data_IF_492902244257
#
_entry.id   IF_492902244257
#
_cell.length_a   1.000
_cell.length_b   1.000
_cell.length_c   1.000
_cell.angle_alpha   90.00
_cell.angle_beta   90.00
_cell.angle_gamma   90.00
#
_symmetry.space_group_name_H-M   'P 1'
#
loop_
_entity.id
_entity.type
_entity.pdbx_description
1 polymer ?
#
# COMPACT_ATOMS: atom_id res chain seq x y z
N UNK A 1 51.91 70.37 -15.65
CA UNK A 1 51.18 69.34 -16.44
C UNK A 1 50.80 67.72 -15.03
N UNK A 2 49.62 68.07 -14.87
CA UNK A 2 49.18 66.95 -13.80
C UNK A 2 48.16 66.51 -14.72
N UNK A 3 48.36 65.07 -15.36
CA UNK A 3 46.83 64.44 -15.62
C UNK A 3 46.25 63.62 -14.46
N UNK A 4 45.29 64.05 -14.03
CA UNK A 4 44.59 62.85 -13.51
C UNK A 4 43.69 61.92 -14.38
N UNK A 5 43.93 60.64 -14.08
CA UNK A 5 43.61 59.42 -14.90
C UNK A 5 42.27 58.61 -13.76
N UNK A 6 40.73 59.78 -14.40
CA UNK A 6 39.50 59.02 -13.55
C UNK A 6 39.37 57.88 -14.20
N UNK A 7 39.37 56.17 -13.22
CA UNK A 7 39.31 55.09 -13.46
C UNK A 7 37.41 54.81 -13.46
N UNK A 8 37.03 54.68 -14.10
CA UNK A 8 35.41 54.36 -14.17
C UNK A 8 35.28 52.70 -13.68
N UNK A 9 34.90 52.78 -12.60
CA UNK A 9 34.77 51.08 -12.01
C UNK A 9 33.36 50.62 -12.87
N UNK A 10 33.42 49.90 -13.62
CA UNK A 10 31.74 49.49 -14.22
C UNK A 10 31.92 48.02 -13.44
N UNK A 11 30.86 48.09 -12.49
CA UNK A 11 30.44 47.29 -11.84
C UNK A 11 29.40 46.30 -12.71
N UNK A 12 29.96 44.88 -12.76
CA UNK A 12 29.08 44.32 -13.84
C UNK A 12 28.35 43.63 -12.66
N UNK A 13 27.11 43.86 -12.85
CA UNK A 13 26.38 42.88 -12.24
C UNK A 13 26.02 41.36 -12.97
N UNK A 14 26.69 40.31 -12.33
CA UNK A 14 26.46 39.17 -12.57
C UNK A 14 24.81 38.74 -12.32
N UNK A 15 23.57 38.70 -12.73
CA UNK A 15 22.70 37.81 -12.64
C UNK A 15 23.11 36.62 -12.62
N UNK A 16 23.28 36.22 -11.66
CA UNK A 16 23.66 34.52 -11.47
C UNK A 16 22.02 34.22 -11.79
N UNK A 17 21.94 33.09 -12.93
CA UNK A 17 20.78 32.76 -13.08
C UNK A 17 20.40 31.95 -11.79
N UNK A 18 19.30 32.40 -11.16
CA UNK A 18 18.61 31.40 -9.70
C UNK A 18 17.63 30.32 -10.29
N UNK A 19 18.68 29.24 -10.30
CA UNK A 19 18.01 27.51 -10.87
C UNK A 19 17.01 27.70 -9.66
N UNK A 20 15.64 28.38 -9.86
CA UNK A 20 14.79 27.35 -8.93
C UNK A 20 14.79 26.17 -10.00
N UNK A 21 15.36 24.78 -9.01
CA UNK A 21 15.07 23.67 -9.63
C UNK A 21 13.97 23.41 -9.17
N UNK A 22 13.15 23.09 -10.59
CA UNK A 22 11.34 22.51 -10.56
C UNK A 22 11.80 21.24 -9.34
N UNK A 23 10.09 21.46 -8.88
CA UNK A 23 9.84 20.66 -8.08
C UNK A 23 9.75 18.85 -8.44
N UNK A 24 10.04 18.14 -7.59
CA UNK A 24 9.97 17.23 -8.37
C UNK A 24 8.70 16.03 -8.23
N UNK A 25 8.02 16.18 -8.72
CA UNK A 25 6.72 15.37 -9.24
C UNK A 25 6.82 14.13 -9.49
N UNK A 26 6.03 13.21 -8.96
CA UNK A 26 6.39 11.77 -8.99
C UNK A 26 4.62 11.06 -8.64
N UNK A 27 4.36 10.52 -9.95
CA UNK A 27 2.72 9.86 -9.94
C UNK A 27 2.85 8.63 -9.27
N UNK A 28 2.24 7.97 -8.74
CA UNK A 28 1.92 7.55 -8.03
C UNK A 28 0.72 6.39 -9.07
N UNK A 29 0.65 4.93 -9.01
CA UNK A 29 0.11 4.30 -9.67
C UNK A 29 -0.28 3.03 -8.31
N UNK A 30 -1.55 2.64 -8.11
CA UNK A 30 -2.03 2.13 -7.06
C UNK A 30 -2.12 0.13 -7.57
N UNK A 31 -2.83 -0.41 -6.15
CA UNK A 31 -2.79 -1.99 -6.65
C UNK A 31 -3.74 -1.64 -8.01
N UNK A 32 -2.87 -2.49 -8.48
CA UNK A 32 -3.98 -3.10 -10.32
C UNK A 32 -4.89 -4.47 -10.33
N UNK A 33 -4.38 -5.05 -9.66
CA UNK A 33 -5.11 -6.59 -10.03
C UNK A 33 -5.91 -6.92 -8.32
N UNK A 34 -6.12 -8.55 -8.05
CA UNK A 34 -7.28 -8.97 -7.27
C UNK A 34 -8.55 -8.34 -6.82
N UNK A 35 -8.77 -8.22 -8.32
CA UNK A 35 -10.38 -8.37 -8.68
C UNK A 35 -11.07 -9.01 -9.57
N UNK A 36 -12.22 -9.30 -9.44
CA UNK A 36 -12.83 -10.74 -10.09
C UNK A 36 -13.19 -10.38 -11.23
N UNK A 37 -13.15 -8.90 -11.72
CA UNK A 37 -13.51 -8.64 -13.37
C UNK A 37 -11.80 -8.07 -13.86
N UNK A 38 -11.21 -8.49 -14.44
CA UNK A 38 -9.95 -8.04 -14.89
C UNK A 38 -9.78 -7.25 -16.27
N UNK A 39 -10.94 -7.15 -16.87
CA UNK A 39 -11.15 -6.46 -18.25
C UNK A 39 -11.29 -4.95 -17.44
N UNK A 40 -12.26 -4.70 -16.77
CA UNK A 40 -12.67 -3.81 -15.95
C UNK A 40 -11.37 -3.05 -14.99
N UNK A 41 -10.78 -3.73 -14.53
CA UNK A 41 -8.95 -3.60 -14.03
C UNK A 41 -8.23 -3.17 -15.08
N UNK A 42 -8.10 -3.49 -15.94
CA UNK A 42 -7.06 -2.90 -17.01
C UNK A 42 -7.96 -2.05 -17.69
N UNK A 43 -8.97 -1.29 -17.60
CA UNK A 43 -9.91 -0.59 -18.79
C UNK A 43 -9.71 0.78 -17.42
N UNK A 44 -9.86 0.77 -16.00
CA UNK A 44 -9.38 1.64 -15.05
C UNK A 44 -7.73 2.01 -15.15
N UNK A 45 -7.22 0.85 -15.20
CA UNK A 45 -5.43 1.33 -15.60
C UNK A 45 -4.83 2.32 -16.59
N UNK A 46 -6.04 2.32 -17.55
CA UNK A 46 -5.74 3.12 -18.66
C UNK A 46 -6.04 4.47 -18.55
N UNK A 47 -7.64 4.31 -17.43
CA UNK A 47 -7.83 5.69 -17.44
C UNK A 47 -7.27 6.30 -16.43
N UNK A 48 -6.24 5.69 -15.31
CA UNK A 48 -5.13 5.73 -14.79
C UNK A 48 -4.09 6.83 -15.36
N UNK A 49 -3.59 5.89 -15.89
CA UNK A 49 -2.21 6.60 -17.00
C UNK A 49 -2.37 7.53 -17.26
N UNK A 50 -3.80 7.65 -18.15
CA UNK A 50 -4.26 8.97 -18.81
C UNK A 50 -4.19 9.88 -17.51
N UNK A 51 -4.91 10.04 -16.44
CA UNK A 51 -5.16 10.76 -15.21
C UNK A 51 -3.58 11.32 -14.82
N UNK A 52 -2.74 10.53 -14.91
CA UNK A 52 -1.47 11.04 -13.95
C UNK A 52 -0.80 11.23 -14.79
N UNK A 53 -0.86 10.80 -16.36
CA UNK A 53 0.18 11.72 -17.80
C UNK A 53 -0.29 13.10 -17.48
N UNK A 54 -1.38 13.15 -17.09
CA UNK A 54 -2.03 14.63 -17.07
C UNK A 54 -1.95 15.86 -16.39
N UNK A 55 -1.50 14.76 -15.10
CA UNK A 55 -0.77 15.37 -14.10
C UNK A 55 0.76 15.92 -14.41
N UNK A 56 1.06 15.49 -15.24
CA UNK A 56 2.67 16.15 -16.29
C UNK A 56 3.71 15.93 -14.49
N UNK A 57 3.68 14.23 -14.31
CA UNK A 57 4.72 13.80 -12.85
C UNK A 57 6.06 13.71 -13.94
N UNK A 58 7.32 13.92 -13.24
CA UNK A 58 8.45 13.19 -13.63
C UNK A 58 8.97 12.23 -13.97
N UNK A 59 8.42 11.35 -13.09
CA UNK A 59 8.63 9.56 -12.59
C UNK A 59 7.57 9.27 -12.52
N UNK A 60 6.83 8.14 -12.50
CA UNK A 60 5.69 7.13 -12.23
C UNK A 60 6.18 6.24 -11.13
N UNK A 61 6.06 5.43 -10.50
CA UNK A 61 5.84 4.76 -9.74
C UNK A 61 4.46 4.15 -9.26
N UNK A 62 4.54 2.36 -9.30
CA UNK A 62 3.64 1.76 -9.35
C UNK A 62 3.85 0.42 -8.68
N UNK A 63 2.89 0.87 -7.24
CA UNK A 63 2.71 -0.50 -6.07
C UNK A 63 2.94 -1.79 -5.98
N UNK A 64 2.73 -2.28 -7.21
CA UNK A 64 2.98 -3.54 -7.69
C UNK A 64 0.97 -3.91 -8.25
N UNK A 65 1.11 -5.57 -7.70
CA UNK A 65 -0.36 -6.16 -8.31
C UNK A 65 -0.56 -5.44 -9.83
N UNK A 66 -0.12 -5.79 -10.66
CA UNK A 66 0.09 -5.52 -11.90
C UNK A 66 -0.48 -6.78 -12.69
N UNK A 67 -0.40 -7.84 -12.62
CA UNK A 67 -1.08 -9.15 -13.03
C UNK A 67 -1.29 -10.24 -11.95
N UNK A 68 -2.22 -11.62 -12.46
CA UNK A 68 -2.89 -12.90 -11.30
C UNK A 68 -1.60 -13.75 -11.75
N UNK A 69 -0.75 -13.96 -11.15
CA UNK A 69 0.00 -15.10 -11.21
C UNK A 69 -0.79 -15.96 -11.14
N UNK A 70 -1.47 -16.40 -10.24
CA UNK A 70 -2.78 -17.35 -10.16
C UNK A 70 -3.05 -18.29 -11.25
N UNK A 71 -2.82 -17.50 -12.80
CA UNK A 71 -3.32 -17.60 -13.81
C UNK A 71 -2.17 -18.94 -14.66
N UNK A 72 -2.40 -18.69 -16.02
CA UNK A 72 -1.29 -19.69 -16.89
C UNK A 72 -0.13 -19.02 -16.90
N UNK A 73 1.09 -19.13 -17.59
CA UNK A 73 2.17 -18.50 -17.62
C UNK A 73 1.98 -17.51 -19.16
N UNK A 74 0.87 -18.08 -20.05
CA UNK A 74 0.77 -17.56 -21.15
C UNK A 74 -0.24 -16.28 -20.89
N UNK A 75 -1.21 -16.34 -19.72
CA UNK A 75 -2.61 -15.69 -19.38
C UNK A 75 -1.15 -14.41 -18.96
N UNK A 76 -0.92 -14.80 -18.00
CA UNK A 76 0.46 -13.47 -17.29
C UNK A 76 1.07 -12.91 -18.30
N UNK A 77 1.93 -13.83 -18.85
CA UNK A 77 2.59 -12.95 -19.57
C UNK A 77 1.88 -12.06 -21.15
N UNK A 78 0.75 -12.53 -21.48
CA UNK A 78 -0.56 -11.70 -22.40
C UNK A 78 -1.40 -10.32 -21.28
N UNK A 79 -1.90 -10.64 -20.01
CA UNK A 79 -1.69 -9.27 -19.26
C UNK A 79 -0.87 -8.60 -18.95
N UNK A 80 0.58 -9.19 -18.66
CA UNK A 80 1.56 -8.16 -18.62
C UNK A 80 1.77 -7.25 -19.66
N UNK A 81 1.78 -7.85 -20.79
CA UNK A 81 1.88 -7.04 -22.18
C UNK A 81 1.07 -6.06 -22.36
N UNK A 82 -0.58 -6.51 -21.77
CA UNK A 82 -1.70 -5.35 -21.69
C UNK A 82 -1.31 -4.22 -20.97
N UNK A 83 -0.60 -4.66 -19.58
CA UNK A 83 -0.73 -3.76 -18.29
C UNK A 83 0.31 -2.41 -19.46
N UNK A 84 1.26 -3.03 -19.34
CA UNK A 84 2.48 -2.41 -19.89
C UNK A 84 2.34 -1.04 -21.03
N UNK A 85 1.17 -1.88 -21.90
CA UNK A 85 0.83 -1.19 -22.84
C UNK A 85 0.75 0.22 -22.78
N UNK A 86 0.05 0.14 -21.45
CA UNK A 86 -0.98 1.65 -20.98
C UNK A 86 0.05 2.61 -20.49
N UNK A 87 0.91 1.63 -19.86
CA UNK A 87 1.95 2.64 -18.51
C UNK A 87 2.97 3.50 -19.70
N UNK A 88 3.55 2.45 -21.08
CA UNK A 88 4.29 3.08 -22.07
C UNK A 88 3.18 4.37 -22.99
N UNK A 89 2.30 3.89 -22.62
CA UNK A 89 1.27 5.50 -23.69
C UNK A 89 1.54 6.65 -22.92
N UNK A 90 2.03 6.38 -21.87
CA UNK A 90 2.61 7.95 -20.79
C UNK A 90 3.21 8.60 -20.82
N UNK A 91 4.31 8.15 -21.76
CA UNK A 91 5.74 8.18 -22.41
C UNK A 91 6.59 9.07 -21.39
N UNK A 92 6.16 8.79 -19.95
CA UNK A 92 6.55 9.04 -18.72
C UNK A 92 7.93 7.95 -18.35
N UNK A 93 9.23 7.98 -17.44
CA UNK A 93 9.70 6.78 -17.04
C UNK A 93 9.19 6.07 -15.95
N UNK A 94 8.43 4.83 -15.77
CA UNK A 94 7.99 4.54 -14.59
C UNK A 94 8.59 3.27 -14.10
N UNK A 95 8.32 2.76 -13.21
CA UNK A 95 9.06 2.10 -12.08
C UNK A 95 8.29 1.16 -11.34
N UNK A 96 8.16 -0.24 -10.80
CA UNK A 96 7.17 -1.17 -10.40
C UNK A 96 8.30 -1.96 -9.04
N UNK A 97 7.49 -2.05 -8.20
CA UNK A 97 7.80 -2.85 -7.13
C UNK A 97 6.84 -4.30 -7.10
N UNK A 98 7.29 -5.50 -6.87
CA UNK A 98 6.08 -6.69 -7.59
C UNK A 98 5.38 -7.01 -6.31
N UNK A 99 4.36 -6.80 -6.75
CA UNK A 99 3.32 -7.34 -5.32
C UNK A 99 2.85 -9.45 -5.22
N UNK A 100 2.15 -9.49 -4.21
CA UNK A 100 1.50 -10.58 -4.25
C UNK A 100 0.94 -11.61 -5.02
N UNK A 101 -0.09 -10.32 -5.94
CA UNK A 101 -0.39 -11.12 -7.03
C UNK A 101 0.52 -11.32 -8.38
N UNK A 102 1.91 -10.74 -8.14
CA UNK A 102 2.72 -10.63 -9.02
C UNK A 102 3.04 -12.04 -9.12
N UNK A 103 3.37 -12.69 -7.99
CA UNK A 103 4.94 -13.80 -7.22
C UNK A 103 4.40 -14.90 -7.11
N UNK A 104 2.76 -14.50 -6.27
CA UNK A 104 2.75 -15.63 -5.26
C UNK A 104 2.13 -17.10 -6.60
N UNK A 105 2.86 -18.10 -6.34
CA UNK A 105 2.00 -19.38 -6.90
C UNK A 105 0.81 -19.80 -6.41
N UNK A 106 0.06 -20.38 -7.35
CA UNK A 106 -1.32 -21.23 -7.00
C UNK A 106 -1.38 -22.00 -5.88
N UNK A 107 -2.87 -22.23 -5.82
CA UNK A 107 -3.52 -22.59 -4.43
C UNK A 107 -2.57 -24.20 -3.58
N UNK A 108 -1.65 -24.29 -4.40
CA UNK A 108 -0.67 -25.62 -4.01
C UNK A 108 0.49 -24.86 -2.71
N UNK A 109 0.65 -24.00 -2.77
CA UNK A 109 1.89 -23.60 -2.00
C UNK A 109 1.85 -24.15 -0.52
N UNK A 110 3.23 -24.76 -0.02
CA UNK A 110 3.41 -24.77 1.27
C UNK A 110 4.37 -23.77 1.68
N UNK A 111 3.82 -23.56 3.20
CA UNK A 111 4.85 -22.54 3.66
C UNK A 111 6.02 -22.35 4.07
N UNK A 112 6.59 -21.59 3.63
CA UNK A 112 8.52 -21.97 3.53
C UNK A 112 9.32 -22.45 2.58
N UNK A 113 7.99 -22.84 1.77
CA UNK A 113 9.05 -23.54 0.55
C UNK A 113 9.80 -22.39 -0.57
N UNK A 114 10.59 -22.44 -1.33
CA UNK A 114 11.21 -21.48 -1.94
C UNK A 114 10.70 -21.91 -3.57
N UNK A 115 9.65 -21.73 -3.88
CA UNK A 115 9.14 -21.71 -4.91
C UNK A 115 9.18 -20.18 -5.90
N UNK A 116 10.19 -20.43 -6.96
CA UNK A 116 10.34 -18.96 -7.59
C UNK A 116 10.15 -18.74 -8.87
N UNK A 117 9.16 -19.81 -9.66
CA UNK A 117 8.97 -19.57 -10.70
C UNK A 117 7.93 -18.50 -10.78
N UNK A 118 7.30 -18.09 -10.52
CA UNK A 118 6.33 -17.00 -10.59
C UNK A 118 7.02 -15.48 -10.58
N UNK A 119 7.77 -15.59 -9.86
CA UNK A 119 8.81 -14.94 -8.99
C UNK A 119 9.50 -14.17 -10.39
N UNK A 120 10.08 -15.42 -10.51
CA UNK A 120 11.62 -15.70 -12.15
C UNK A 120 10.63 -15.13 -13.14
N UNK A 121 9.10 -15.85 -13.80
CA UNK A 121 8.78 -15.27 -14.78
C UNK A 121 8.65 -13.48 -14.68
N UNK A 122 7.93 -13.03 -13.63
CA UNK A 122 7.73 -11.68 -13.70
C UNK A 122 9.06 -10.81 -13.81
N UNK A 123 10.36 -11.50 -12.98
CA UNK A 123 11.25 -10.25 -13.65
C UNK A 123 12.01 -10.38 -14.72
N UNK A 124 11.51 -11.50 -15.88
CA UNK A 124 12.00 -12.13 -16.84
C UNK A 124 10.85 -11.21 -17.51
N UNK A 125 10.05 -10.81 -17.33
CA UNK A 125 9.21 -9.88 -18.34
C UNK A 125 9.40 -8.67 -18.00
N UNK A 126 9.76 -8.09 -16.63
CA UNK A 126 10.03 -7.16 -16.55
C UNK A 126 11.35 -6.83 -17.05
N UNK A 127 12.29 -7.49 -16.95
CA UNK A 127 13.75 -7.41 -17.65
C UNK A 127 13.36 -6.91 -19.26
N UNK A 128 12.72 -7.86 -19.81
CA UNK A 128 12.29 -7.52 -21.05
C UNK A 128 11.94 -6.41 -21.80
N UNK A 129 10.89 -5.97 -20.94
CA UNK A 129 10.29 -4.25 -21.21
C UNK A 129 11.13 -3.29 -20.91
N UNK A 130 12.17 -3.47 -19.42
CA UNK A 130 13.02 -2.59 -19.53
C UNK A 130 14.14 -2.56 -20.22
N UNK A 131 14.47 -3.71 -20.63
CA UNK A 131 15.57 -3.58 -21.91
C UNK A 131 15.28 -2.61 -23.39
N UNK A 132 13.84 -1.93 -23.29
CA UNK A 132 13.27 -0.92 -24.55
C UNK A 132 13.43 0.04 -24.07
N UNK A 133 13.81 0.89 -22.98
CA UNK A 133 13.48 1.94 -22.30
C UNK A 133 15.24 2.35 -22.13
N UNK A 134 15.09 3.41 -22.64
CA UNK A 134 16.47 4.08 -22.41
C UNK A 134 16.87 4.50 -21.22
N UNK A 135 16.13 4.87 -20.42
CA UNK A 135 16.09 5.49 -18.69
C UNK A 135 15.66 4.49 -17.84
N UNK A 136 15.96 3.06 -17.75
CA UNK A 136 15.55 2.35 -16.86
C UNK A 136 16.75 1.34 -16.88
N UNK A 137 16.89 1.20 -15.47
CA UNK A 137 17.50 -0.17 -14.85
C UNK A 137 17.28 -0.98 -14.98
N UNK A 138 17.86 -2.18 -15.37
CA UNK A 138 17.21 -3.42 -15.72
C UNK A 138 17.81 -4.43 -14.57
N UNK A 139 16.17 -4.50 -13.71
CA UNK A 139 16.67 -5.50 -12.36
C UNK A 139 17.53 -6.80 -12.34
N UNK A 140 18.28 -7.26 -11.83
CA UNK A 140 18.96 -8.66 -11.52
C UNK A 140 17.82 -9.33 -10.88
N UNK A 141 17.42 -8.35 -9.36
CA UNK A 141 16.40 -9.14 -8.53
C UNK A 141 15.13 -8.73 -8.56
N UNK A 142 14.10 -8.93 -7.99
CA UNK A 142 12.69 -8.06 -7.95
C UNK A 142 13.00 -6.58 -6.97
N UNK A 143 14.04 -6.96 -6.58
CA UNK A 143 14.40 -5.87 -5.43
C UNK A 143 16.07 -4.43 -5.73
N UNK A 144 15.52 -3.57 -6.19
CA UNK A 144 16.88 -2.86 -6.99
C UNK A 144 16.25 -1.22 -6.57
N UNK A 145 17.35 -0.66 -6.97
CA UNK A 145 17.68 0.80 -6.81
C UNK A 145 17.95 2.06 -8.06
N UNK A 146 17.37 2.86 -8.09
CA UNK A 146 17.86 3.48 -8.76
C UNK A 146 17.90 5.60 -8.92
N UNK A 147 18.70 6.02 -9.46
CA UNK A 147 18.43 7.61 -9.45
C UNK A 147 18.22 8.22 -10.37
N UNK A 148 17.72 9.41 -9.67
CA UNK A 148 16.61 10.58 -10.50
C UNK A 148 17.03 12.08 -10.11
N UNK A 149 17.21 12.94 -10.83
CA UNK A 149 17.75 14.30 -10.45
C UNK A 149 18.17 14.04 -9.19
N UNK A 150 19.00 13.61 -8.54
CA UNK A 150 19.75 13.67 -7.42
C UNK A 150 18.95 13.25 -6.48
N UNK A 151 17.75 12.66 -6.69
CA UNK A 151 17.26 11.65 -5.59
C UNK A 151 17.55 9.98 -5.41
N UNK A 152 17.64 9.36 -4.69
CA UNK A 152 17.28 7.94 -4.81
C UNK A 152 16.41 7.11 -4.51
N UNK A 153 15.68 6.01 -5.51
CA UNK A 153 14.84 5.53 -5.41
C UNK A 153 15.38 3.91 -5.00
N UNK A 154 14.29 3.11 -4.36
CA UNK A 154 14.53 1.72 -3.72
C UNK A 154 13.30 1.39 -3.71
N UNK A 155 12.96 0.29 -4.89
CA UNK A 155 11.91 -0.84 -4.72
C UNK A 155 12.37 -2.27 -3.53
N UNK A 156 12.16 -2.55 -2.76
CA UNK A 156 11.86 -3.37 -2.09
C UNK A 156 11.15 -4.53 -2.63
N UNK A 157 11.14 -5.97 -2.29
CA UNK A 157 10.89 -6.99 -2.68
C UNK A 157 9.70 -7.38 -1.00
N UNK A 158 8.96 -7.97 -1.02
CA UNK A 158 8.04 -8.05 0.38
C UNK A 158 8.10 -9.26 0.49
N UNK A 159 7.78 -10.33 -1.07
CA UNK A 159 7.52 -11.15 -1.17
C UNK A 159 8.83 -12.28 -1.04
N UNK A 160 9.62 -11.81 -0.11
CA UNK A 160 10.68 -12.62 -0.17
C UNK A 160 10.28 -14.13 1.04
N UNK A 161 9.72 -14.23 1.22
CA UNK A 161 8.46 -15.12 1.87
C UNK A 161 7.15 -15.03 1.38
N UNK A 162 6.74 -16.01 0.32
CA UNK A 162 5.78 -16.13 -0.38
C UNK A 162 4.47 -16.26 0.66
N UNK A 163 3.36 -16.11 0.69
CA UNK A 163 1.79 -16.06 0.78
C UNK A 163 2.35 -15.55 2.56
N UNK A 164 3.10 -14.44 3.08
CA UNK A 164 2.94 -14.14 3.95
C UNK A 164 1.96 -12.20 4.13
N UNK A 165 1.54 -12.22 5.06
CA UNK A 165 0.38 -10.88 4.91
C UNK A 165 0.78 -10.18 6.38
N UNK A 166 1.33 -8.98 6.34
CA UNK A 166 1.62 -8.72 7.72
C UNK A 166 0.29 -8.29 8.88
N UNK A 167 -0.86 -8.39 8.28
CA UNK A 167 -2.29 -8.25 9.00
C UNK A 167 -2.73 -9.89 9.65
N UNK A 168 -2.21 -10.72 9.10
CA UNK A 168 -2.86 -12.27 9.11
C UNK A 168 -1.83 -13.17 8.55
N UNK A 169 -2.29 -14.38 8.57
CA UNK A 169 -1.18 -15.45 8.01
C UNK A 169 -0.03 -15.82 9.02
N UNK A 170 1.16 -16.42 8.70
CA UNK A 170 2.12 -16.33 8.82
C UNK A 170 3.17 -15.00 9.46
N UNK A 171 2.19 -14.26 10.30
CA UNK A 171 3.43 -12.93 10.23
C UNK A 171 4.38 -12.95 10.87
N UNK A 172 5.06 -14.57 11.64
CA UNK A 172 6.68 -14.49 11.56
C UNK A 172 7.91 -14.81 10.61
N UNK A 173 7.16 -15.00 9.39
CA UNK A 173 7.70 -15.04 8.35
C UNK A 173 7.71 -13.59 7.37
N UNK A 174 6.94 -12.77 7.46
CA UNK A 174 6.56 -11.33 7.23
C UNK A 174 7.95 -10.65 7.54
N UNK A 175 8.61 -10.54 6.70
CA UNK A 175 10.01 -9.69 7.06
C UNK A 175 11.23 -10.45 5.16
N UNK A 176 11.87 -8.87 5.14
CA UNK A 176 12.82 -8.78 4.70
C UNK A 176 13.56 -9.93 4.77
N UNK A 177 14.29 -10.44 4.03
CA UNK A 177 15.08 -11.59 3.75
C UNK A 177 16.38 -11.27 4.28
N UNK A 178 17.54 -12.02 4.87
CA UNK A 178 18.94 -11.24 5.09
C UNK A 178 19.86 -10.90 3.88
N UNK A 179 19.89 -11.58 2.87
CA UNK A 179 20.56 -11.07 1.98
C UNK A 179 20.04 -9.93 1.02
N UNK A 180 18.41 -9.75 1.42
CA UNK A 180 17.39 -8.63 0.64
C UNK A 180 18.41 -7.40 1.64
N UNK A 181 18.25 -7.78 2.98
CA UNK A 181 18.79 -6.51 4.28
C UNK A 181 19.76 -6.14 4.13
N UNK A 182 21.07 -7.20 3.45
CA UNK A 182 22.40 -6.57 3.48
C UNK A 182 22.69 -5.97 2.17
N UNK A 183 22.05 -6.20 1.39
CA UNK A 183 21.80 -5.64 -0.21
C UNK A 183 21.25 -4.15 0.13
N UNK A 184 20.23 -4.26 0.84
CA UNK A 184 19.56 -2.37 1.27
C UNK A 184 20.61 -1.44 2.22
N UNK A 185 21.45 -2.31 2.74
CA UNK A 185 22.64 -1.68 3.70
C UNK A 185 23.47 -0.97 3.09
N UNK A 186 24.26 -1.67 1.75
CA UNK A 186 24.89 -1.39 0.81
C UNK A 186 23.96 -0.37 0.48
N UNK A 187 23.63 -0.53 -0.85
CA UNK A 187 22.25 0.17 -1.50
C UNK A 187 22.50 1.69 -0.61
N UNK A 188 22.00 1.90 0.59
CA UNK A 188 21.91 3.23 1.21
C UNK A 188 22.51 3.65 1.20
N UNK A 189 24.01 2.70 2.08
CA UNK A 189 25.43 3.52 2.44
C UNK A 189 26.12 3.73 0.99
N UNK A 190 25.68 3.15 -0.17
CA UNK A 190 26.15 4.15 -1.49
C UNK A 190 25.15 5.45 -2.11
N UNK A 191 23.90 5.50 -1.81
CA UNK A 191 23.09 6.36 -2.03
C UNK A 191 23.64 7.91 -1.23
N UNK A 192 24.12 7.89 -0.17
CA UNK A 192 24.61 8.55 1.19
C UNK A 192 24.70 10.07 0.72
N UNK A 193 24.88 10.28 -0.65
CA UNK A 193 24.78 11.79 -1.34
C UNK A 193 23.40 12.26 -1.61
N UNK A 194 22.44 11.33 -2.35
CA UNK A 194 21.05 11.45 -2.39
C UNK A 194 20.41 12.81 -1.91
N UNK A 195 20.31 13.82 -2.44
CA UNK A 195 19.25 14.96 -1.83
C UNK A 195 18.30 14.20 -0.95
N UNK A 196 17.41 12.87 -1.28
CA UNK A 196 16.73 12.30 -0.14
C UNK A 196 16.40 10.84 -0.73
N UNK A 197 15.80 10.42 -0.17
CA UNK A 197 15.78 8.71 -0.46
C UNK A 197 14.05 8.48 -0.29
N UNK A 198 13.76 7.53 -1.27
CA UNK A 198 12.08 7.20 -1.14
C UNK A 198 11.83 6.24 -1.44
N UNK A 199 11.16 4.88 -1.25
CA UNK A 199 11.54 3.76 -0.77
C UNK A 199 9.89 2.91 -1.48
N UNK A 200 10.30 2.37 -2.01
CA UNK A 200 8.85 1.41 -2.34
C UNK A 200 8.64 -0.28 -2.36
N UNK A 201 7.29 -0.19 -1.93
CA UNK A 201 7.47 -2.01 -1.54
C UNK A 201 5.76 -1.97 -1.45
N UNK A 202 6.08 -3.33 -1.76
CA UNK A 202 4.18 -3.58 -2.40
C UNK A 202 3.31 -3.98 -0.84
N UNK A 203 3.69 -4.60 -0.28
CA UNK A 203 3.43 -5.14 1.24
C UNK A 203 3.53 -3.71 2.05
N UNK A 204 2.52 -3.30 3.15
CA UNK A 204 3.17 -2.18 3.74
C UNK A 204 3.42 -3.10 5.57
N UNK A 205 4.66 -3.27 5.32
CA UNK A 205 5.11 -4.61 6.73
C UNK A 205 5.29 -3.66 7.78
N UNK A 206 5.59 -2.55 7.65
CA UNK A 206 5.86 -1.54 8.83
C UNK A 206 4.34 -2.04 9.82
N UNK A 207 3.43 -2.38 9.79
CA UNK A 207 2.47 -3.37 10.38
C UNK A 207 2.50 -4.39 11.15
N UNK A 208 3.76 -5.25 10.98
CA UNK A 208 4.32 -6.60 11.86
C UNK A 208 5.73 -5.46 12.40
N UNK A 209 5.70 -4.85 13.11
CA UNK A 209 7.12 -4.48 13.79
C UNK A 209 8.16 -5.22 14.02
N UNK A 210 7.70 -6.53 14.44
CA UNK A 210 8.75 -7.79 14.26
C UNK A 210 9.45 -7.89 13.44
N UNK A 211 8.77 -8.05 11.98
CA UNK A 211 9.36 -8.20 10.58
C UNK A 211 10.43 -6.97 10.27
N UNK A 212 9.37 -5.38 10.07
CA UNK A 212 9.68 -4.47 10.01
C UNK A 212 10.75 -3.43 11.08
N UNK A 213 11.31 -3.71 12.31
CA UNK A 213 11.97 -2.87 13.04
C UNK A 213 13.01 -2.57 12.03
N UNK A 214 13.95 -3.84 12.00
CA UNK A 214 15.47 -3.77 11.13
C UNK A 214 15.22 -2.83 10.22
N UNK A 215 14.73 -3.28 9.23
CA UNK A 215 14.83 -2.48 8.03
C UNK A 215 14.48 -0.83 8.79
N UNK A 216 13.34 -0.61 9.41
CA UNK A 216 13.15 0.85 9.71
C UNK A 216 14.43 1.23 10.50
N UNK A 217 15.27 1.34 11.48
CA UNK A 217 16.26 1.06 12.30
C UNK A 217 17.33 1.06 11.25
N UNK A 218 17.44 0.64 9.85
CA UNK A 218 18.41 0.65 9.14
C UNK A 218 18.30 2.58 8.20
N UNK A 219 16.76 2.41 7.68
CA UNK A 219 16.31 3.53 7.28
C UNK A 219 16.36 4.78 8.19
N UNK A 220 16.24 4.71 9.08
CA UNK A 220 16.18 6.62 9.85
C UNK A 220 17.83 6.88 10.38
N UNK A 221 18.84 5.66 9.68
CA UNK A 221 19.96 5.82 10.09
C UNK A 221 20.73 7.15 8.40
N UNK A 222 19.56 7.18 7.46
CA UNK A 222 19.59 7.54 6.02
C UNK A 222 18.69 9.03 5.77
N UNK A 223 18.81 9.70 4.52
CA UNK A 223 18.02 10.58 4.56
C UNK A 223 16.98 9.86 3.74
N UNK A 224 15.87 9.09 4.59
CA UNK A 224 14.92 8.45 3.75
C UNK A 224 13.90 9.54 4.39
N UNK A 225 12.75 9.74 2.79
CA UNK A 225 11.94 10.64 3.02
C UNK A 225 10.72 9.84 3.28
N UNK A 226 9.91 8.81 2.80
CA UNK A 226 9.14 8.29 2.33
C UNK A 226 9.48 6.73 2.54
N UNK A 227 8.73 5.87 2.54
CA UNK A 227 8.59 4.54 2.57
C UNK A 227 6.53 4.53 1.75
N UNK A 228 6.78 4.09 0.58
CA UNK A 228 5.08 3.89 -0.24
C UNK A 228 5.15 2.47 -0.21
N UNK A 229 3.96 1.82 -0.24
CA UNK A 229 3.57 0.72 -0.22
C UNK A 229 1.49 0.92 -0.92
N UNK A 230 1.20 -0.32 -1.20
CA UNK A 230 0.15 -0.39 -1.86
C UNK A 230 -0.46 -1.76 -1.37
N UNK A 231 -1.08 -2.79 -1.56
CA UNK A 231 -1.18 -4.47 -1.85
C UNK A 231 -2.96 -4.04 -0.72
N UNK A 232 -2.93 -3.17 0.40
CA UNK A 232 -4.11 -3.11 0.73
C UNK A 232 -5.77 -2.62 0.27
N UNK A 233 -5.64 -1.97 -0.91
CA UNK A 233 -5.96 -1.76 -1.99
C UNK A 233 -7.30 -0.37 -0.98
N UNK A 234 -7.00 0.55 -0.19
CA UNK A 234 -6.87 1.37 0.39
C UNK A 234 -6.11 2.65 0.58
N UNK A 235 -6.11 4.19 1.03
CA UNK A 235 -5.12 4.96 1.31
C UNK A 235 -4.98 5.53 2.27
N UNK A 236 -3.70 5.46 2.89
CA UNK A 236 -3.80 5.58 4.61
C UNK A 236 -1.89 6.46 4.48
N UNK A 237 -2.12 7.56 5.07
CA UNK A 237 -1.17 8.03 5.54
C UNK A 237 -0.77 8.35 6.70
N UNK A 238 -0.02 7.36 7.27
CA UNK A 238 0.33 7.29 8.57
C UNK A 238 1.29 7.78 9.28
N UNK A 239 1.76 8.87 9.08
CA UNK A 239 1.90 10.03 9.33
C UNK A 239 3.53 9.96 9.20
N UNK A 240 4.83 10.39 10.36
CA UNK A 240 6.48 10.42 10.42
C UNK A 240 6.46 9.28 11.52
N UNK A 241 7.50 8.75 10.97
CA UNK A 241 8.30 7.64 12.32
C UNK A 241 9.85 7.92 12.02
N UNK A 242 10.38 9.13 12.88
CA UNK A 242 11.57 8.98 12.65
C UNK A 242 12.23 9.76 11.41
N UNK A 243 10.90 10.79 11.22
CA UNK A 243 11.72 11.48 10.37
C UNK A 243 11.19 11.24 8.65
N UNK A 244 10.46 9.63 8.56
CA UNK A 244 9.85 8.82 7.89
C UNK A 244 8.45 8.96 7.51
N UNK A 245 8.31 9.95 6.28
CA UNK A 245 6.60 9.25 6.11
C UNK A 245 6.32 8.02 5.56
N UNK A 246 5.61 7.29 5.96
CA UNK A 246 4.65 6.10 5.71
C UNK A 246 3.70 6.12 5.07
N UNK A 247 3.34 5.93 3.78
CA UNK A 247 1.83 5.57 2.86
C UNK A 247 1.38 4.90 2.29
N UNK A 248 0.58 4.36 2.51
CA UNK A 248 -0.47 2.73 1.90
C UNK A 248 -1.35 3.69 0.66
N UNK A 249 -0.92 3.33 -0.60
CA UNK A 249 -1.75 3.85 -1.77
C UNK A 249 -2.63 3.41 -2.18
N UNK A 250 -3.81 3.42 -2.11
CA UNK A 250 -5.14 2.78 -2.76
C UNK A 250 -4.98 1.91 -4.29
N UNK A 251 -6.29 1.52 -4.58
CA UNK A 251 -5.82 1.11 -5.85
C UNK A 251 -6.72 1.46 -7.43
N UNK A 252 -6.18 1.25 -8.36
CA UNK A 252 -5.73 1.83 -9.66
C UNK A 252 -6.53 0.80 -10.60
N UNK A 253 -7.29 -0.23 -10.40
CA UNK A 253 -7.92 -1.56 -10.87
C UNK A 253 -8.16 -2.43 -10.17
N UNK A 254 -7.38 -2.81 -8.98
CA UNK A 254 -8.14 -3.91 -8.28
C UNK A 254 -9.07 -3.46 -7.09
N UNK A 255 -9.62 -4.45 -6.45
CA UNK A 255 -10.55 -4.48 -5.68
C UNK A 255 -10.71 -3.44 -4.71
N UNK A 256 -11.33 -2.49 -4.75
CA UNK A 256 -12.27 -1.69 -3.71
C UNK A 256 -12.42 -1.88 -2.60
N UNK A 257 -12.37 -1.68 -1.54
CA UNK A 257 -13.55 -1.88 0.04
C UNK A 257 -14.53 -1.14 -0.72
N UNK A 258 -15.80 -2.33 0.51
CA UNK A 258 -17.21 -1.28 -0.25
C UNK A 258 -17.42 -0.50 0.82
N UNK A 259 -16.74 0.70 0.84
CA UNK A 259 -16.86 1.65 1.97
C UNK A 259 -16.99 3.17 1.41
N UNK A 260 -17.10 3.77 1.83
CA UNK A 260 -17.15 4.91 1.76
C UNK A 260 -15.88 5.57 0.85
N UNK A 261 -15.93 6.88 -0.30
CA UNK A 261 -14.80 7.08 -0.73
C UNK A 261 -13.85 7.40 -0.19
N UNK A 262 -14.12 7.96 0.79
CA UNK A 262 -12.83 7.99 2.22
C UNK A 262 -12.60 6.96 2.97
N UNK A 263 -12.89 5.96 2.75
CA UNK A 263 -13.03 4.75 3.34
C UNK A 263 -11.70 3.26 2.11
N UNK A 264 -11.48 4.07 1.30
CA UNK A 264 -11.01 3.29 -0.14
C UNK A 264 -11.97 2.29 -1.12
N UNK A 265 -13.38 3.02 -0.87
CA UNK A 265 -13.88 2.88 -1.91
C UNK A 265 -14.08 3.22 -3.40
N UNK A 266 -12.95 3.71 -3.55
CA UNK A 266 -12.24 4.52 -5.02
C UNK A 266 -11.16 4.31 -5.60
N UNK A 267 -11.24 4.16 -6.95
CA UNK A 267 -10.54 3.78 -8.37
C UNK A 267 -9.61 5.39 -7.91
N UNK A 268 -8.34 5.42 -8.04
CA UNK A 268 -7.59 6.79 -8.25
C UNK A 268 -6.09 6.64 -8.17
N UNK A 269 -5.23 7.63 -9.30
CA UNK A 269 -4.04 7.41 -9.00
C UNK A 269 -3.54 8.62 -8.07
N UNK A 270 -2.04 8.61 -7.64
CA UNK A 270 -1.69 9.64 -6.85
C UNK A 270 -0.54 10.70 -7.31
N UNK A 271 -0.45 12.08 -6.98
CA UNK A 271 0.41 12.90 -7.16
C UNK A 271 1.25 13.22 -5.86
N UNK A 272 2.43 13.05 -5.97
CA UNK A 272 3.65 13.24 -4.66
C UNK A 272 4.52 14.24 -5.33
N UNK A 273 4.45 15.38 -4.59
CA UNK A 273 5.21 15.78 -4.87
C UNK A 273 6.21 16.48 -3.83
N UNK A 274 7.72 16.79 -4.55
CA UNK A 274 8.75 17.17 -2.78
C UNK A 274 9.36 19.04 -3.32
N UNK A 275 8.96 19.64 -2.53
CA UNK A 275 9.72 20.81 -2.47
C UNK A 275 10.94 20.80 -2.66
N UNK A 276 11.77 22.20 -2.41
CA UNK A 276 13.17 22.39 -2.48
C UNK A 276 13.69 22.16 -1.26
N UNK A 277 12.84 22.01 -0.01
CA UNK A 277 13.51 21.72 0.91
C UNK A 277 12.70 20.10 1.48
N UNK A 278 12.42 18.97 0.42
CA UNK A 278 12.22 17.75 0.66
C UNK A 278 10.86 17.81 1.49
N UNK A 279 9.75 18.64 1.60
CA UNK A 279 8.69 18.95 1.87
C UNK A 279 7.67 17.94 1.05
N UNK A 280 7.23 16.79 1.66
CA UNK A 280 6.00 15.70 0.61
C UNK A 280 4.68 16.15 0.74
N UNK A 281 4.42 16.93 -0.41
CA UNK A 281 2.78 16.97 -0.21
C UNK A 281 2.26 15.51 -1.40
N UNK A 282 0.85 14.84 -1.08
CA UNK A 282 0.38 13.96 -1.73
C UNK A 282 -0.80 14.08 -2.31
N UNK A 283 -1.92 14.22 -3.01
CA UNK A 283 -2.33 14.35 -3.55
C UNK A 283 -3.51 13.16 -4.53
N UNK A 284 -4.73 12.73 -4.43
CA UNK A 284 -5.29 11.69 -4.63
C UNK A 284 -6.07 12.53 -5.99
N UNK A 285 -5.52 11.62 -7.65
CA UNK A 285 -6.43 12.23 -8.54
C UNK A 285 -7.44 10.74 -8.77
N UNK A 286 -8.92 10.98 -8.29
CA UNK A 286 -9.82 10.06 -8.36
C UNK A 286 -10.01 10.21 -10.00
N UNK A 287 -10.50 8.60 -10.27
CA UNK A 287 -11.12 8.56 -11.87
C UNK A 287 -12.54 8.17 -12.25
N UNK A 288 -12.94 8.36 -10.93
CA UNK A 288 -14.44 8.90 -11.12
C UNK A 288 -15.09 10.32 -10.93
N UNK A 289 -15.80 10.67 -10.91
CA UNK A 289 -16.30 11.85 -11.08
C UNK A 289 -16.86 12.16 -8.90
N UNK A 290 -15.88 12.58 -8.62
CA UNK A 290 -15.57 12.78 -7.07
C UNK A 290 -14.43 14.07 -6.90
N UNK A 291 -15.37 14.26 -5.34
CA UNK A 291 -15.03 15.93 -5.05
C UNK A 291 -13.86 16.00 -4.15
N UNK A 292 -13.51 14.67 -3.83
CA UNK A 292 -12.00 14.48 -2.76
C UNK A 292 -10.84 14.11 -3.53
N UNK A 293 -10.04 14.99 -2.86
CA UNK A 293 -8.69 14.79 -3.24
C UNK A 293 -7.44 14.80 -2.43
N UNK A 294 -7.57 14.18 -1.49
CA UNK A 294 -6.89 14.27 -0.32
C UNK A 294 -6.82 12.80 0.63
N UNK A 295 -5.99 12.59 0.75
CA UNK A 295 -6.01 10.96 1.57
C UNK A 295 -7.30 11.39 2.87
N UNK A 296 -8.11 9.67 3.29
CA UNK A 296 -8.79 9.84 4.11
C UNK A 296 -8.10 10.14 5.98
N UNK A 297 -8.97 10.22 6.22
CA UNK A 297 -8.34 10.41 8.01
C UNK A 297 -7.87 9.69 8.11
N UNK A 298 -6.87 9.29 9.55
CA UNK A 298 -5.76 8.17 9.45
C UNK A 298 -6.53 7.87 10.51
N UNK A 299 -7.57 8.08 11.71
CA UNK A 299 -7.95 7.55 12.55
C UNK A 299 -9.56 6.88 12.15
N UNK A 300 -9.73 7.42 11.11
CA UNK A 300 -11.27 6.55 10.35
C UNK A 300 -10.62 5.31 9.56
N UNK A 301 -8.99 5.52 8.79
CA UNK A 301 -8.84 4.35 8.69
C UNK A 301 -8.39 3.41 9.58
N UNK A 302 -7.30 3.86 10.44
CA UNK A 302 -7.38 2.41 11.40
C UNK A 302 -8.72 1.87 12.26
N UNK A 303 -9.54 1.98 11.80
CA UNK A 303 -10.57 1.85 12.83
C UNK A 303 -10.96 1.09 11.37
N UNK A 304 -11.22 1.14 10.43
CA UNK A 304 -11.65 -0.01 9.49
C UNK A 304 -10.76 -0.73 9.02
N UNK A 305 -9.12 -0.34 9.39
CA UNK A 305 -8.56 -1.48 9.30
C UNK A 305 -8.32 -2.28 10.29
N UNK A 306 -8.75 -2.28 11.53
CA UNK A 306 -8.83 -3.27 12.68
C UNK A 306 -10.31 -4.05 12.68
N UNK A 307 -10.93 -3.63 11.92
CA UNK A 307 -12.61 -3.97 11.21
C UNK A 307 -12.32 -5.04 10.31
N UNK A 308 -11.52 -4.56 9.46
CA UNK A 308 -11.11 -5.70 8.21
C UNK A 308 -9.99 -6.67 8.65
N UNK A 309 -9.32 -6.18 10.01
CA UNK A 309 -8.28 -7.24 10.27
C UNK A 309 -8.96 -8.20 11.45
N UNK A 310 -9.97 -7.92 11.81
CA UNK A 310 -10.75 -8.61 13.34
C UNK A 310 -11.95 -9.55 12.27
N UNK A 311 -12.16 -9.32 11.41
CA UNK A 311 -13.13 -10.09 10.63
C UNK A 311 -12.81 -10.54 9.70
N UNK A 312 -11.51 -10.39 8.73
CA UNK A 312 -10.71 -10.96 7.96
C UNK A 312 -10.63 -12.66 8.55
N UNK A 313 -9.87 -12.68 9.72
CA UNK A 313 -9.48 -13.40 10.46
C UNK A 313 -10.19 -14.41 10.62
N UNK A 314 -11.89 -14.18 10.60
CA UNK A 314 -12.87 -15.31 10.53
C UNK A 314 -13.04 -16.03 8.94
N UNK A 315 -13.21 -14.81 8.06
CA UNK A 315 -13.25 -15.72 6.49
C UNK A 315 -12.13 -16.51 5.98
N UNK A 316 -10.86 -16.70 6.84
CA UNK A 316 -9.80 -17.68 6.76
C UNK A 316 -10.07 -19.10 7.29
N UNK A 317 -11.28 -19.24 8.53
CA UNK A 317 -11.32 -20.10 8.83
C UNK A 317 -11.84 -21.61 8.07
N UNK A 318 -11.05 -22.14 8.07
CA UNK A 318 -11.95 -23.77 7.44
C UNK A 318 -12.95 -24.11 7.36
N UNK A 319 -14.02 -23.56 6.38
CA UNK A 319 -15.78 -23.90 6.67
C UNK A 319 -16.63 -22.55 7.11
N UNK A 320 -15.80 -21.36 7.28
CA UNK A 320 -16.80 -20.26 6.96
C UNK A 320 -16.48 -19.72 5.87
N UNK A 321 -17.47 -19.03 5.34
CA UNK A 321 -17.22 -18.30 3.63
C UNK A 321 -17.91 -17.10 4.24
N UNK A 322 -17.27 -16.15 3.86
CA UNK A 322 -18.03 -14.48 3.89
C UNK A 322 -18.43 -14.15 2.24
N UNK A 323 -19.90 -13.98 2.44
CA UNK A 323 -20.06 -12.98 0.87
C UNK A 323 -19.80 -11.98 1.18
N UNK A 324 -18.78 -11.40 0.33
CA UNK A 324 -18.97 -9.95 0.41
C UNK A 324 -16.91 -9.75 0.35
N UNK A 325 -16.99 -7.86 1.01
CA UNK A 325 -15.50 -7.72 1.51
C UNK A 325 -15.37 -7.41 2.49
N UNK A 326 -14.91 -7.41 3.45
CA UNK A 326 -14.81 -7.24 5.09
C UNK A 326 -15.60 -6.07 5.79
N UNK A 327 -15.56 -5.41 4.39
CA UNK A 327 -15.67 -3.77 4.74
C UNK A 327 -17.27 -3.75 4.33
N UNK A 328 -17.48 -4.95 3.84
CA UNK A 328 -19.28 -4.74 3.03
C UNK A 328 -19.82 -4.94 3.95
N UNK A 329 -20.37 -4.67 5.28
CA UNK A 329 -21.09 -5.23 6.28
C UNK A 329 -22.23 -4.06 6.15
N UNK A 330 -22.99 -3.55 5.08
CA UNK A 330 -24.62 -3.36 5.23
C UNK A 330 -24.94 -3.96 6.40
N UNK A 331 -25.27 -3.40 7.84
CA UNK A 331 -25.86 -3.90 8.49
C UNK A 331 -27.57 -4.34 8.21
N UNK A 332 -27.26 -5.93 7.76
CA UNK A 332 -28.50 -6.26 8.21
C UNK A 332 -28.54 -8.06 8.20
N UNK A 333 -28.44 -8.34 9.29
CA UNK A 333 -28.52 -9.86 9.66
C UNK A 333 -28.93 -11.08 8.30
N UNK A 334 -28.04 -11.80 8.25
CA UNK A 334 -28.33 -13.02 9.29
C UNK A 334 -27.35 -14.20 8.71
N UNK A 335 -27.55 -15.18 10.17
CA UNK A 335 -26.61 -16.06 10.37
C UNK A 335 -25.07 -16.26 10.55
N UNK A 336 -24.90 -16.81 11.62
CA UNK A 336 -24.75 -18.06 12.29
C UNK A 336 -24.03 -18.22 13.80
N UNK A 337 -23.77 -18.70 14.57
CA UNK A 337 -23.50 -19.86 15.70
C UNK A 337 -21.62 -19.58 15.60
N UNK A 338 -21.33 -20.22 16.63
CA UNK A 338 -19.72 -20.94 17.41
C UNK A 338 -19.00 -20.01 17.24
N UNK A 339 -18.00 -19.14 18.26
CA UNK A 339 -17.10 -19.79 18.95
C UNK A 339 -17.40 -19.89 20.42
N UNK A 340 -16.95 -20.73 21.35
CA UNK A 340 -16.64 -20.94 22.70
C UNK A 340 -17.11 -22.19 23.28
N UNK A 341 -15.57 -22.86 23.56
CA UNK A 341 -15.31 -24.70 23.46
C UNK A 341 -16.74 -25.17 24.74
N UNK A 342 -17.23 -26.36 24.42
CA UNK A 342 -17.61 -26.82 24.72
C UNK A 342 -17.22 -28.72 24.17
N UNK A 343 -16.81 -29.69 24.87
CA UNK A 343 -16.60 -30.79 24.21
C UNK A 343 -18.10 -31.25 23.76
N UNK A 344 -18.21 -31.41 22.50
CA UNK A 344 -19.77 -32.38 22.32
C UNK A 344 -19.40 -33.50 21.33
N UNK A 345 -19.97 -35.15 21.33
CA UNK A 345 -19.66 -35.83 20.92
C UNK A 345 -20.06 -35.58 19.06
N UNK A 346 -19.50 -35.85 18.64
CA UNK A 346 -20.37 -35.56 16.68
C UNK A 346 -21.42 -36.82 16.83
N UNK A 347 -22.38 -36.49 16.38
CA UNK A 347 -23.48 -36.89 15.81
C UNK A 347 -23.79 -36.63 14.44
N UNK A 348 -23.70 -36.46 13.40
CA UNK A 348 -24.34 -36.12 11.82
C UNK A 348 -24.77 -35.14 12.10
N UNK A 349 -24.53 -33.70 11.51
CA UNK A 349 -24.91 -32.67 11.27
C UNK A 349 -24.18 -31.72 10.11
N UNK A 350 -24.58 -31.44 8.95
CA UNK A 350 -24.18 -30.36 7.94
C UNK A 350 -25.31 -29.91 7.82
N UNK A 351 -24.88 -28.43 7.26
CA UNK A 351 -23.96 -27.42 7.41
C UNK A 351 -24.75 -26.06 7.70
N UNK A 352 -24.21 -25.09 8.08
CA UNK A 352 -24.74 -23.57 8.08
C UNK A 352 -24.12 -22.58 9.65
N UNK A 353 -23.00 -22.09 9.83
CA UNK A 353 -22.19 -21.24 11.31
C UNK A 353 -21.77 -19.72 10.75
N UNK A 354 -22.29 -18.57 10.31
CA UNK A 354 -21.82 -17.16 11.09
C UNK A 354 -21.87 -16.23 11.92
N UNK A 355 -22.09 -15.18 11.41
CA UNK A 355 -22.48 -13.96 11.93
C UNK A 355 -23.07 -12.58 11.97
N UNK A 356 -24.43 -12.09 13.03
CA UNK A 356 -25.05 -11.13 12.80
C UNK A 356 -24.20 -10.15 14.25
N UNK A 357 -23.87 -8.62 13.89
CA UNK A 357 -23.99 -7.88 14.54
C UNK A 357 -25.09 -6.54 13.99
N UNK A 358 -26.14 -6.22 15.54
CA UNK A 358 -26.97 -5.63 15.15
C UNK A 358 -26.95 -4.37 16.17
N UNK A 359 -25.96 -3.40 16.53
CA UNK A 359 -25.91 -2.31 16.98
C UNK A 359 -24.73 -1.63 17.17
N UNK A 360 -24.15 -0.47 16.63
CA UNK A 360 -23.24 0.15 16.76
C UNK A 360 -23.71 1.16 17.61
N UNK A 361 -23.86 1.51 18.89
CA UNK A 361 -23.89 2.86 19.40
C UNK A 361 -22.85 3.29 20.79
N UNK A 362 -22.25 4.40 20.46
CA UNK A 362 -21.85 5.24 21.59
C UNK A 362 -22.34 5.35 22.76
N UNK A 363 -22.29 4.98 23.65
CA UNK A 363 -22.78 4.48 24.79
C UNK A 363 -22.09 5.42 25.55
N UNK A 364 -22.59 7.26 25.73
CA UNK A 364 -21.97 7.87 26.62
C UNK A 364 -22.65 7.05 28.16
N UNK A 365 -21.34 7.02 28.90
CA UNK A 365 -21.28 6.15 30.03
C UNK A 365 -21.85 7.05 31.01
N UNK A 366 -22.89 6.77 31.43
CA UNK A 366 -23.76 7.64 32.65
C UNK A 366 -23.02 7.91 34.21
N UNK A 367 -23.06 8.92 34.33
CA UNK A 367 -21.63 9.60 35.16
C UNK A 367 -21.86 8.99 36.58
N UNK A 368 -21.92 7.70 36.96
CA UNK A 368 -21.91 7.07 38.25
C UNK A 368 -20.28 5.83 38.77
N UNK A 369 -19.59 6.59 37.79
CA UNK A 369 -18.21 6.36 38.59
C UNK A 369 -17.03 7.46 38.24
N UNK A 370 -16.42 7.26 39.33
CA UNK A 370 -15.17 8.55 39.40
C UNK A 370 -14.17 8.31 38.32
N UNK A 371 -14.85 8.13 37.23
CA UNK A 371 -13.82 7.49 35.87
C UNK A 371 -14.02 8.87 34.73
N UNK A 372 -12.64 9.12 34.07
CA UNK A 372 -12.69 10.37 33.44
C UNK A 372 -14.08 10.63 32.31
N UNK A 373 -14.60 11.65 31.86
CA UNK A 373 -15.27 11.48 30.53
C UNK A 373 -15.18 11.66 29.67
N UNK A 374 -13.93 10.85 29.43
CA UNK A 374 -13.17 10.66 28.42
C UNK A 374 -13.33 9.51 27.44
N UNK A 375 -13.75 8.72 28.02
CA UNK A 375 -13.92 6.75 27.15
C UNK A 375 -15.20 6.85 26.48
N UNK A 376 -14.55 6.48 24.99
CA UNK A 376 -15.65 6.64 24.40
C UNK A 376 -15.30 4.57 24.36
N UNK A 377 -16.78 4.40 25.18
CA UNK A 377 -16.85 2.78 24.57
C UNK A 377 -17.63 2.09 23.71
N UNK A 378 -17.26 1.74 22.96
CA UNK A 378 -18.02 0.40 21.53
C UNK A 378 -18.18 -0.56 22.22
N UNK A 379 -19.61 -0.80 22.42
CA UNK A 379 -20.32 -1.83 23.27
C UNK A 379 -19.98 -3.05 22.15
N UNK A 380 -19.87 -4.13 22.07
CA UNK A 380 -20.28 -5.17 21.28
C UNK A 380 -20.99 -6.50 21.77
N UNK A 381 -22.41 -6.72 21.26
CA UNK A 381 -23.16 -7.58 21.96
C UNK A 381 -23.23 -8.58 20.76
N UNK A 382 -23.23 -10.10 21.17
CA UNK A 382 -23.79 -10.80 20.30
C UNK A 382 -25.19 -11.44 21.34
N UNK A 383 -26.12 -11.50 20.09
CA UNK A 383 -27.70 -11.57 20.79
C UNK A 383 -27.96 -13.00 19.80
N UNK A 384 -28.90 -13.96 20.06
CA UNK A 384 -29.54 -15.25 19.68
C UNK A 384 -30.54 -14.96 18.69
N UNK A 385 -30.86 -15.46 18.26
CA UNK A 385 -32.49 -15.18 17.50
C UNK A 385 -33.64 -14.96 18.54
N UNK A 386 -33.85 -15.38 19.38
CA UNK A 386 -34.58 -14.45 20.09
C UNK A 386 -34.30 -13.23 20.63
N UNK A 387 -33.05 -12.69 20.47
CA UNK A 387 -32.83 -11.46 21.26
C UNK A 387 -32.17 -11.34 22.36
N UNK A 388 -31.42 -12.83 22.53
CA UNK A 388 -31.24 -13.00 24.55
C UNK A 388 -29.60 -12.68 24.15
N UNK A 389 -29.17 -11.91 24.59
CA UNK A 389 -27.25 -11.88 24.94
C UNK A 389 -26.67 -13.02 25.25
N UNK A 390 -25.56 -13.61 23.99
CA UNK A 390 -24.76 -14.79 24.29
C UNK A 390 -23.56 -13.78 24.69
N UNK A 391 -23.34 -13.67 24.56
CA UNK A 391 -21.94 -12.31 24.71
C UNK A 391 -21.83 -10.86 25.10
N UNK A 392 -21.26 -9.83 26.05
CA UNK A 392 -21.41 -8.51 25.98
C UNK A 392 -19.61 -8.07 26.53
N UNK A 393 -19.07 -7.39 25.50
CA UNK A 393 -17.72 -6.69 25.80
C UNK A 393 -18.02 -5.61 25.89
N UNK A 394 -17.41 -4.08 25.94
CA UNK A 394 -16.85 -3.08 25.84
C UNK A 394 -15.60 -3.10 25.71
N UNK A 395 -15.38 -2.27 24.17
CA UNK A 395 -13.81 -2.08 23.83
C UNK A 395 -13.80 -0.68 24.26
N UNK A 396 -12.68 -0.11 24.95
CA UNK A 396 -12.27 0.65 25.68
C UNK A 396 -11.86 1.75 24.87
N UNK A 397 -11.63 2.91 24.29
CA UNK A 397 -10.63 3.75 23.70
C UNK A 397 -10.47 4.91 24.76
N UNK A 398 -9.28 5.11 25.11
CA UNK A 398 -8.98 6.87 25.89
C UNK A 398 -8.63 7.42 24.41
N UNK A 399 -8.40 8.48 24.25
CA UNK A 399 -7.64 9.59 23.75
C UNK A 399 -6.54 9.82 23.94
#
# INVERSE_FOLDING_TARGET
MNRKTTYLSMLFLFLLPVFSFAQLRIGIIGDQTGSTDLAKSYTVLSEGCQAIAAANPDIVLHVGDIVESSQSDSDIKDSFEQAVSYLNVMNIPWYITAGDHDVNPPNDYTPGTKNTEKADLFLNLLRKEYSKRALCVIPEKLYYSFDYHGYHFICLYSEDYLRTDPRWGNIFMDKISDEQFSWLEEDLNNSASAKGIIVLIHQPMWYNITGWKRVHNLLRKHHVLAVIAGHFHYNQDEGYTDSIRYIVVGSTGGTIKNASENAGGIYHVSLLTLDDNNNITIQLIPLENYSYDKFSDRENMDRIQAIDTMLGGIAWTPNATIKGNPIDIPVNIYSLAKLGGWQLLYKNVSPGIGVAISNLSLVELNSDTNRPSDLQAMKVQFINEQGHTLWDSMIFGSN
#
